data_IF_833191952715
#
_entry.id   IF_833191952715
#
_cell.length_a   1.000
_cell.length_b   1.000
_cell.length_c   1.000
_cell.angle_alpha   90.00
_cell.angle_beta   90.00
_cell.angle_gamma   90.00
#
_symmetry.space_group_name_H-M   'P 1'
#
loop_
_entity.id
_entity.type
_entity.pdbx_description
1 polymer ?
#
# COMPACT_ATOMS: atom_id res chain seq x y z
N UNK A 1 -5.93 2.19 21.16
CA UNK A 1 -6.11 3.40 21.47
C UNK A 1 -5.36 3.56 22.80
N UNK A 2 -4.54 4.21 23.28
CA UNK A 2 -3.96 3.88 25.04
C UNK A 2 -2.46 4.99 24.72
N UNK A 3 -1.99 5.11 25.89
CA UNK A 3 -0.89 6.47 26.57
C UNK A 3 0.39 5.95 25.56
N UNK A 4 0.58 4.89 25.03
CA UNK A 4 1.48 4.46 24.32
C UNK A 4 0.78 4.03 22.86
N UNK A 5 0.17 4.96 21.99
CA UNK A 5 0.03 4.91 20.49
C UNK A 5 0.98 5.74 19.48
N UNK A 6 1.70 5.15 18.72
CA UNK A 6 2.19 5.83 17.92
C UNK A 6 1.71 7.68 17.52
N UNK A 7 2.56 7.81 18.20
CA UNK A 7 2.76 9.51 18.00
C UNK A 7 2.42 9.97 16.29
N UNK A 8 2.78 9.51 15.25
CA UNK A 8 2.88 9.57 14.20
C UNK A 8 1.52 9.28 13.37
N UNK A 9 0.58 8.57 13.91
CA UNK A 9 -0.47 7.75 14.16
C UNK A 9 -1.63 8.60 12.87
N UNK A 10 -1.35 9.93 13.06
CA UNK A 10 -2.44 10.87 12.42
C UNK A 10 -1.52 11.34 11.70
N UNK A 11 -0.34 12.01 11.31
CA UNK A 11 0.05 12.07 9.99
C UNK A 11 -0.07 10.97 9.21
N UNK A 12 0.68 9.96 9.52
CA UNK A 12 0.70 8.49 8.43
C UNK A 12 -0.83 8.33 8.14
N UNK A 13 -1.82 8.10 8.84
CA UNK A 13 -3.36 8.29 7.98
C UNK A 13 -3.34 9.36 7.19
N UNK A 14 -3.16 10.12 7.75
CA UNK A 14 -3.18 11.82 6.58
C UNK A 14 -2.45 11.72 5.12
N UNK A 15 -1.29 10.84 5.32
CA UNK A 15 -0.09 10.59 4.52
C UNK A 15 -0.90 9.68 3.21
N UNK A 16 -1.30 8.50 3.98
CA UNK A 16 -1.71 7.01 3.48
C UNK A 16 -3.24 7.79 2.85
N UNK A 17 -4.08 8.68 3.25
CA UNK A 17 -5.22 8.88 2.70
C UNK A 17 -5.26 9.82 1.47
N UNK A 18 -4.13 10.51 1.26
CA UNK A 18 -3.83 11.57 0.43
C UNK A 18 -3.28 10.87 -0.80
N UNK A 19 -1.88 10.35 -0.75
CA UNK A 19 -1.46 9.37 -1.37
C UNK A 19 -2.48 8.50 -2.18
N UNK A 20 -3.43 7.57 -1.24
CA UNK A 20 -4.23 6.69 -1.99
C UNK A 20 -5.08 7.66 -2.93
N UNK A 21 -5.70 8.62 -2.70
CA UNK A 21 -6.67 9.40 -3.51
C UNK A 21 -6.23 9.83 -4.55
N UNK A 22 -5.21 10.01 -4.73
CA UNK A 22 -3.89 10.29 -6.32
C UNK A 22 -3.76 8.71 -6.98
N UNK A 23 -3.62 7.97 -6.13
CA UNK A 23 -3.35 6.47 -6.84
C UNK A 23 -4.46 6.45 -8.03
N UNK A 24 -5.60 5.83 -6.78
CA UNK A 24 -6.80 5.42 -7.30
C UNK A 24 -7.59 6.52 -7.97
N UNK A 25 -7.14 7.55 -8.66
CA UNK A 25 -7.71 8.63 -9.50
C UNK A 25 -6.64 8.06 -10.71
N UNK A 26 -5.63 8.19 -10.88
CA UNK A 26 -4.53 8.37 -12.09
C UNK A 26 -4.17 7.05 -12.22
N UNK A 27 -4.36 5.94 -11.43
CA UNK A 27 -3.48 4.77 -11.85
C UNK A 27 -4.60 3.52 -11.77
N UNK A 28 -4.72 2.53 -12.67
CA UNK A 28 -5.22 1.34 -12.76
C UNK A 28 -4.19 0.10 -12.39
N UNK A 29 -4.78 -0.43 -11.17
CA UNK A 29 -3.88 -1.46 -11.01
C UNK A 29 -3.80 -3.19 -11.28
N UNK A 30 -3.38 -3.97 -11.87
CA UNK A 30 -3.83 -5.09 -12.24
C UNK A 30 -2.49 -5.79 -11.93
N UNK A 31 -2.96 -7.03 -11.19
CA UNK A 31 -2.10 -8.46 -10.80
C UNK A 31 -1.56 -8.66 -11.84
N UNK A 32 0.05 -9.44 -12.36
CA UNK A 32 0.36 -10.31 -12.81
C UNK A 32 -0.22 -11.58 -12.59
N UNK A 33 -0.52 -12.55 -13.85
CA UNK A 33 -1.13 -13.73 -13.21
C UNK A 33 -0.01 -14.86 -12.82
N UNK A 34 -0.61 -15.71 -11.68
CA UNK A 34 0.02 -16.31 -11.58
C UNK A 34 1.29 -16.18 -10.21
N UNK A 35 0.66 -14.62 -9.48
CA UNK A 35 1.56 -14.33 -8.54
C UNK A 35 1.18 -14.71 -6.74
N UNK A 36 2.05 -15.65 -6.19
CA UNK A 36 1.77 -15.81 -4.92
C UNK A 36 2.59 -15.02 -4.17
N UNK A 37 1.86 -14.58 -2.96
CA UNK A 37 2.79 -13.30 -1.78
C UNK A 37 2.48 -14.25 -0.40
N UNK A 38 3.44 -14.43 0.09
CA UNK A 38 3.43 -15.14 1.48
C UNK A 38 3.70 -13.96 2.68
N UNK A 39 3.13 -13.22 3.78
CA UNK A 39 3.52 -12.19 4.49
C UNK A 39 4.60 -12.32 5.31
N UNK A 40 5.67 -12.25 5.49
CA UNK A 40 6.50 -12.24 6.77
C UNK A 40 6.80 -11.28 7.40
N UNK A 41 7.16 -11.14 8.56
CA UNK A 41 7.24 -10.79 9.69
C UNK A 41 8.67 -10.53 10.10
N UNK A 42 9.52 -10.08 9.86
CA UNK A 42 11.13 -9.93 10.00
C UNK A 42 11.45 -8.96 10.70
N UNK A 43 10.82 -7.72 10.36
CA UNK A 43 10.73 -6.54 11.29
C UNK A 43 9.53 -5.41 11.33
N UNK A 44 9.30 -5.47 9.87
CA UNK A 44 7.85 -4.52 9.53
C UNK A 44 7.21 -6.00 8.44
N UNK A 45 5.88 -5.76 8.30
CA UNK A 45 5.36 -6.87 7.28
C UNK A 45 5.33 -6.59 6.33
N UNK A 46 6.45 -7.46 5.39
CA UNK A 46 5.95 -7.56 4.17
C UNK A 46 5.88 -8.30 3.38
N UNK A 47 5.42 -8.49 1.83
CA UNK A 47 5.25 -9.17 1.73
C UNK A 47 6.46 -9.88 0.53
N UNK A 48 6.49 -11.16 0.75
CA UNK A 48 8.17 -11.90 -0.29
C UNK A 48 7.38 -13.68 -0.92
N UNK A 49 7.58 -13.36 -2.19
CA UNK A 49 8.07 -12.12 -2.97
C UNK A 49 7.69 -10.62 -3.20
N UNK A 50 8.50 -9.51 -3.17
CA UNK A 50 7.50 -8.30 -3.58
C UNK A 50 6.60 -8.39 -4.86
N UNK A 51 5.96 -7.66 -4.45
CA UNK A 51 4.22 -7.54 -5.32
C UNK A 51 4.61 -6.56 -6.48
N UNK A 52 4.75 -7.44 -7.70
CA UNK A 52 4.96 -6.94 -9.05
C UNK A 52 3.36 -6.82 -9.49
N UNK A 53 3.27 -4.83 -10.02
CA UNK A 53 1.49 -4.63 -10.00
C UNK A 53 1.93 -4.13 -12.09
N UNK A 54 0.98 -4.47 -12.81
CA UNK A 54 0.64 -3.65 -13.85
C UNK A 54 0.19 -2.44 -13.59
N UNK A 55 0.94 -1.45 -14.08
CA UNK A 55 0.25 -0.15 -13.63
C UNK A 55 0.20 0.72 -15.04
N UNK A 56 -1.29 1.38 -15.36
CA UNK A 56 -1.74 1.97 -16.36
C UNK A 56 -2.67 3.28 -15.63
N UNK A 57 -2.38 4.12 -16.34
CA UNK A 57 -2.83 5.43 -16.29
C UNK A 57 -4.37 5.79 -16.46
N UNK A 58 -5.46 5.86 -15.90
CA UNK A 58 -6.84 6.12 -15.61
C UNK A 58 -6.77 7.22 -17.00
N UNK A 59 -7.60 7.29 -18.03
CA UNK A 59 -8.01 8.29 -18.56
C UNK A 59 -9.71 8.54 -18.45
N UNK A 60 -10.34 9.82 -18.03
CA UNK A 60 -11.38 9.62 -18.32
C UNK A 60 -12.19 10.24 -18.78
#
# INVERSE_FOLDING_TARGET
>A
TGPRTCLGIKMATLELKCMLAVIIRNLKFKLVEGFTFEVKLTSVAKPLPGIDLLVSRVDY
#
